data_IF_956879128248
#
_entry.id   IF_956879128248
#
_cell.length_a   1.000
_cell.length_b   1.000
_cell.length_c   1.000
_cell.angle_alpha   90.00
_cell.angle_beta   90.00
_cell.angle_gamma   90.00
#
_symmetry.space_group_name_H-M   'P 1'
#
loop_
_entity.id
_entity.type
_entity.pdbx_description
1 polymer ?
#
# COMPACT_ATOMS: atom_id res chain seq x y z
N UNK A 1 -24.89 -22.44 -5.44
CA UNK A 1 -25.75 -22.81 -4.23
C UNK A 1 -26.13 -21.48 -3.59
N UNK A 2 -27.35 -21.23 -3.46
CA UNK A 2 -28.15 -19.92 -3.45
C UNK A 2 -27.53 -19.01 -2.21
N UNK A 3 -26.79 -18.53 -2.01
CA UNK A 3 -26.52 -17.42 -1.01
C UNK A 3 -27.30 -16.40 -0.51
N UNK A 4 -28.10 -17.25 0.89
CA UNK A 4 -29.07 -16.77 1.43
C UNK A 4 -28.49 -15.61 2.40
N UNK A 5 -29.10 -14.74 2.92
CA UNK A 5 -28.84 -13.81 4.14
C UNK A 5 -28.12 -14.16 4.75
N UNK A 6 -29.34 -15.24 5.71
CA UNK A 6 -28.73 -16.18 6.68
C UNK A 6 -26.90 -16.34 6.86
N UNK A 7 -26.62 -16.99 5.25
CA UNK A 7 -25.20 -17.32 5.54
C UNK A 7 -24.47 -16.01 5.35
N UNK A 8 -24.64 -15.13 4.61
CA UNK A 8 -24.05 -13.76 4.49
C UNK A 8 -23.47 -13.32 6.11
N UNK A 9 -25.09 -13.35 6.96
CA UNK A 9 -24.77 -13.23 8.22
C UNK A 9 -23.98 -13.64 9.45
N UNK A 10 -24.00 -14.78 9.04
CA UNK A 10 -23.36 -16.21 9.89
C UNK A 10 -21.84 -15.81 9.16
N UNK A 11 -21.55 -15.71 8.26
CA UNK A 11 -20.38 -15.50 7.80
C UNK A 11 -19.46 -14.01 8.70
N UNK A 12 -20.49 -13.27 8.69
CA UNK A 12 -20.13 -11.56 9.49
C UNK A 12 -20.05 -11.42 10.70
N UNK A 13 -20.94 -12.62 11.22
CA UNK A 13 -20.92 -12.69 13.06
C UNK A 13 -19.50 -13.59 13.28
N UNK A 14 -19.29 -14.66 11.77
CA UNK A 14 -17.69 -15.33 12.15
C UNK A 14 -16.88 -14.93 12.14
N UNK A 15 -16.50 -13.92 11.55
CA UNK A 15 -15.20 -13.02 10.74
C UNK A 15 -15.30 -11.58 10.85
N UNK A 16 -16.19 -10.87 11.27
CA UNK A 16 -16.52 -9.56 11.13
C UNK A 16 -15.40 -9.03 12.01
N UNK A 17 -15.07 -9.56 13.12
CA UNK A 17 -13.85 -8.69 13.97
C UNK A 17 -12.83 -9.49 13.88
N UNK A 18 -12.21 -10.37 12.65
CA UNK A 18 -10.91 -10.48 12.23
C UNK A 18 -10.19 -9.61 11.20
N UNK A 19 -9.51 -9.20 11.04
CA UNK A 19 -8.82 -8.44 9.57
C UNK A 19 -8.65 -9.69 8.30
N UNK A 20 -9.24 -8.73 7.17
CA UNK A 20 -9.67 -7.42 7.11
C UNK A 20 -10.79 -6.83 6.96
N UNK A 21 -12.06 -7.90 7.24
CA UNK A 21 -13.63 -7.41 7.32
C UNK A 21 -13.50 -6.79 8.85
N UNK A 22 -13.22 -7.02 10.24
CA UNK A 22 -13.46 -6.00 10.53
C UNK A 22 -13.22 -4.29 10.23
N UNK A 23 -13.01 -3.60 9.50
CA UNK A 23 -11.94 -3.06 8.86
C UNK A 23 -12.64 -2.13 7.24
N UNK A 24 -13.71 -3.25 6.92
CA UNK A 24 -14.98 -2.72 5.79
C UNK A 24 -15.92 -2.06 5.99
N UNK A 25 -15.94 -1.70 5.17
CA UNK A 25 -17.66 -0.76 5.58
C UNK A 25 -18.62 -2.09 4.76
N UNK A 26 -19.79 -2.35 5.84
CA UNK A 26 -20.95 -3.33 5.36
C UNK A 26 -22.30 -2.48 5.80
N UNK A 27 -22.42 -2.65 4.57
CA UNK A 27 -23.68 -1.74 4.54
C UNK A 27 -24.88 -3.57 4.94
N UNK A 28 -26.17 -3.07 4.76
CA UNK A 28 -27.12 -4.15 5.07
C UNK A 28 -27.12 -5.38 4.56
N UNK A 29 -26.75 -5.45 3.45
CA UNK A 29 -26.43 -6.99 2.87
C UNK A 29 -24.86 -7.00 1.72
N UNK A 30 -24.15 -6.02 2.12
CA UNK A 30 -23.04 -6.40 1.01
C UNK A 30 -21.79 -5.40 2.02
N UNK A 31 -20.48 -6.05 1.48
CA UNK A 31 -19.08 -5.03 1.40
C UNK A 31 -19.40 -4.43 0.52
N UNK A 32 -18.94 -2.94 0.72
CA UNK A 32 -18.95 -1.79 0.33
C UNK A 32 -17.13 -1.40 0.51
N UNK A 33 -16.34 -2.35 -0.76
CA UNK A 33 -15.15 -1.96 -0.49
C UNK A 33 -14.24 -2.05 -1.99
N UNK A 34 -12.83 -2.26 -2.48
CA UNK A 34 -12.26 -2.80 -3.43
C UNK A 34 -11.59 -4.36 -2.75
N UNK A 35 -11.63 -5.18 -3.55
CA UNK A 35 -11.19 -6.46 -3.95
C UNK A 35 -9.96 -6.84 -4.32
N UNK A 36 -8.92 -6.90 -3.67
CA UNK A 36 -7.81 -7.87 -4.37
C UNK A 36 -8.04 -8.89 -4.41
N UNK A 37 -7.69 -8.96 -5.82
CA UNK A 37 -8.32 -10.47 -6.58
C UNK A 37 -7.02 -11.17 -7.00
N UNK A 38 -7.09 -12.64 -6.54
CA UNK A 38 -6.17 -13.89 -6.50
C UNK A 38 -6.60 -14.82 -7.73
N UNK A 39 -5.50 -14.60 -8.89
CA UNK A 39 -5.73 -15.69 -9.96
C UNK A 39 -4.76 -16.03 -10.24
N UNK A 40 -4.51 -17.73 -10.02
CA UNK A 40 -3.08 -18.48 -10.33
C UNK A 40 -2.12 -17.87 -9.52
N UNK A 41 -2.11 -17.57 -8.24
CA UNK A 41 -0.56 -17.04 -7.64
C UNK A 41 -0.79 -15.49 -8.14
N UNK A 42 -1.25 -15.43 -9.30
CA UNK A 42 -0.87 -13.84 -9.91
C UNK A 42 -1.88 -12.67 -9.02
N UNK A 43 -1.53 -11.86 -8.86
CA UNK A 43 -2.43 -10.83 -7.51
C UNK A 43 -2.94 -9.86 -9.41
N UNK A 44 -4.31 -9.45 -9.60
CA UNK A 44 -5.21 -9.21 -10.82
C UNK A 44 -5.56 -7.39 -9.96
N UNK A 45 -5.28 -6.61 -10.74
CA UNK A 45 -6.19 -5.10 -10.02
C UNK A 45 -7.16 -5.37 -9.29
N UNK A 46 -7.35 -4.41 -8.05
CA UNK A 46 -8.07 -4.27 -7.68
C UNK A 46 -9.47 -3.89 -8.27
N UNK A 47 -10.87 -4.24 -7.85
CA UNK A 47 -12.33 -4.54 -7.86
C UNK A 47 -12.86 -3.88 -7.20
N UNK A 48 -14.34 -3.00 -7.53
CA UNK A 48 -14.82 -2.83 -6.62
C UNK A 48 -16.22 -3.87 -6.38
N UNK A 49 -17.00 -3.70 -5.16
CA UNK A 49 -17.80 -4.75 -4.90
C UNK A 49 -19.12 -4.64 -6.00
N UNK A 50 -19.33 -3.61 -6.59
CA UNK A 50 -20.29 -3.43 -7.02
C UNK A 50 -20.29 -3.93 -8.36
N UNK A 51 -18.90 -4.83 -8.80
CA UNK A 51 -19.07 -5.52 -10.06
C UNK A 51 -19.27 -7.09 -10.44
N UNK A 52 -19.51 -7.55 -8.61
CA UNK A 52 -19.96 -8.47 -8.34
C UNK A 52 -21.16 -8.38 -7.85
N UNK A 53 -22.21 -9.44 -7.99
CA UNK A 53 -23.17 -9.66 -7.40
C UNK A 53 -22.90 -10.48 -6.19
N UNK A 54 -23.87 -10.69 -5.16
CA UNK A 54 -23.67 -11.05 -4.00
C UNK A 54 -23.11 -12.55 -3.62
N UNK A 55 -23.36 -13.21 -4.88
CA UNK A 55 -23.17 -14.89 -4.88
C UNK A 55 -21.82 -14.97 -5.00
N UNK A 56 -21.23 -14.23 -6.34
CA UNK A 56 -19.78 -13.91 -6.70
C UNK A 56 -19.21 -13.55 -5.74
N UNK A 57 -19.42 -12.60 -5.18
CA UNK A 57 -18.79 -11.77 -3.45
C UNK A 57 -18.59 -12.89 -2.57
N UNK A 58 -19.55 -13.54 -2.19
CA UNK A 58 -19.40 -14.92 -1.34
C UNK A 58 -18.81 -15.69 -1.69
N UNK A 59 -18.69 -16.26 -3.17
CA UNK A 59 -17.91 -17.50 -3.54
C UNK A 59 -16.16 -17.08 -3.52
N UNK A 60 -15.96 -15.82 -3.85
CA UNK A 60 -14.76 -15.37 -4.47
C UNK A 60 -14.27 -15.66 -2.40
N UNK A 61 -15.12 -15.10 -1.42
CA UNK A 61 -14.82 -14.66 -0.39
C UNK A 61 -14.59 -16.80 0.55
N UNK A 62 -15.40 -17.66 0.26
CA UNK A 62 -15.45 -18.55 0.25
C UNK A 62 -13.89 -19.65 -0.38
N UNK A 63 -13.92 -19.33 -1.48
CA UNK A 63 -12.49 -20.13 -2.18
C UNK A 63 -11.38 -19.09 -1.90
N UNK A 64 -11.41 -17.67 -0.48
CA UNK A 64 -9.86 -17.35 -0.80
C UNK A 64 -9.32 -16.70 -2.20
N UNK A 65 -10.28 -16.54 -3.03
CA UNK A 65 -9.77 -15.69 -4.35
C UNK A 65 -9.71 -14.45 -4.52
N UNK A 66 -10.75 -14.07 -3.69
CA UNK A 66 -10.13 -12.37 -3.56
C UNK A 66 -10.16 -11.89 -1.95
N UNK A 67 -9.92 -10.92 -1.38
CA UNK A 67 -10.03 -10.21 -0.04
C UNK A 67 -10.07 -9.22 -0.03
N UNK A 68 -11.33 -8.31 1.05
CA UNK A 68 -11.42 -7.10 0.32
C UNK A 68 -10.51 -6.18 1.56
N UNK A 69 -10.13 -5.00 0.66
CA UNK A 69 -9.27 -4.16 1.10
C UNK A 69 -10.10 -3.20 2.18
N UNK A 70 -9.22 -2.71 3.12
CA UNK A 70 -9.39 -1.66 4.09
C UNK A 70 -9.81 -0.35 3.53
N UNK A 71 -10.14 0.58 3.82
CA UNK A 71 -10.84 1.96 3.86
C UNK A 71 -8.99 2.30 3.39
N UNK A 72 -8.40 2.39 4.34
CA UNK A 72 -7.30 2.99 4.10
C UNK A 72 -6.37 2.57 2.97
N UNK A 73 -6.30 0.57 3.05
CA UNK A 73 -5.62 0.07 1.98
C UNK A 73 -6.28 0.73 0.21
N UNK A 74 -7.65 0.56 0.18
CA UNK A 74 -8.29 1.35 -0.56
C UNK A 74 -8.18 2.77 -1.49
N UNK A 75 -7.98 3.64 -0.13
CA UNK A 75 -7.71 4.85 -0.88
C UNK A 75 -6.15 5.11 -1.44
N UNK A 76 -5.20 4.01 -0.81
CA UNK A 76 -3.98 4.39 -1.45
C UNK A 76 -4.04 3.69 -2.85
N UNK A 77 -4.93 2.61 -3.07
CA UNK A 77 -5.30 1.64 -4.42
C UNK A 77 -5.80 3.11 -5.55
N UNK A 78 -6.61 3.92 -5.30
CA UNK A 78 -7.47 5.24 -5.93
C UNK A 78 -6.42 5.97 -6.24
N UNK A 79 -5.36 6.58 -5.87
CA UNK A 79 -4.21 7.27 -5.68
C UNK A 79 -3.44 6.35 -6.45
N UNK A 80 -2.70 5.86 -6.53
CA UNK A 80 -1.86 4.94 -7.14
C UNK A 80 -2.68 4.16 -8.12
N UNK A 81 -3.84 3.98 -8.72
CA UNK A 81 -4.37 3.75 -9.80
C UNK A 81 -4.56 5.03 -10.79
N UNK A 82 -4.40 6.44 -10.36
CA UNK A 82 -4.79 7.68 -10.74
C UNK A 82 -3.95 8.17 -10.67
N UNK A 83 -2.58 7.92 -10.38
CA UNK A 83 -1.47 9.17 -10.58
C UNK A 83 -0.56 7.84 -10.72
N UNK A 84 -0.40 6.64 -9.71
CA UNK A 84 1.28 5.97 -9.89
C UNK A 84 1.16 4.83 -10.88
N UNK A 85 0.18 4.39 -10.98
CA UNK A 85 0.13 3.04 -12.22
C UNK A 85 0.79 3.47 -14.19
N UNK A 86 0.05 4.68 -14.29
CA UNK A 86 0.82 5.38 -15.80
C UNK A 86 2.29 5.36 -15.78
N UNK A 87 2.59 5.74 -14.62
CA UNK A 87 4.59 6.26 -14.75
C UNK A 87 4.96 4.67 -13.90
N UNK A 88 5.13 4.27 -13.17
CA UNK A 88 5.38 2.83 -12.87
C UNK A 88 4.54 1.70 -12.52
N UNK A 89 3.96 1.18 -13.43
CA UNK A 89 3.20 -0.48 -12.76
C UNK A 89 3.29 -1.39 -12.09
N UNK A 90 5.06 -1.20 -12.11
CA UNK A 90 5.73 -2.03 -10.93
C UNK A 90 5.67 -1.65 -9.74
N UNK A 91 5.20 -0.39 -9.27
CA UNK A 91 4.95 0.01 -8.11
C UNK A 91 3.81 -0.27 -7.34
N UNK A 92 2.63 -0.02 -8.23
CA UNK A 92 1.27 -0.53 -8.48
C UNK A 92 1.51 -2.20 -7.92
N UNK A 93 2.04 -3.20 -8.40
CA UNK A 93 2.01 -4.92 -8.41
C UNK A 93 2.67 -4.79 -7.04
N UNK A 94 3.81 -4.24 -6.84
CA UNK A 94 4.54 -4.35 -5.39
C UNK A 94 3.81 -3.89 -3.88
N UNK A 95 2.61 -2.96 -4.38
CA UNK A 95 1.62 -2.39 -3.10
C UNK A 95 0.92 -3.78 -3.30
N UNK A 96 0.15 -4.17 -4.51
CA UNK A 96 -1.04 -5.16 -4.56
C UNK A 96 -0.11 -6.47 -3.35
N UNK A 97 0.89 -6.91 -3.68
CA UNK A 97 1.90 -7.94 -3.43
C UNK A 97 2.00 -8.08 -1.47
N UNK A 98 2.47 -6.22 -1.48
CA UNK A 98 2.27 -6.14 0.21
C UNK A 98 1.23 -6.32 0.92
N UNK A 99 -0.35 -5.90 0.25
CA UNK A 99 -1.42 -6.13 0.92
C UNK A 99 -1.82 -7.49 1.00
N UNK A 100 -1.51 -8.31 -0.04
CA UNK A 100 -1.50 -9.74 -0.28
C UNK A 100 -0.91 -10.15 1.14
N UNK A 101 0.36 -10.05 1.20
CA UNK A 101 0.98 -10.79 2.36
C UNK A 101 0.63 -10.09 3.65
N UNK A 102 0.28 -8.72 3.86
CA UNK A 102 -0.49 -8.53 4.88
C UNK A 102 -1.61 -9.23 5.81
N UNK A 103 -2.88 -9.41 4.16
CA UNK A 103 -3.56 -10.34 4.45
C UNK A 103 -3.57 -11.74 4.77
N UNK A 104 -2.72 -12.28 4.45
CA UNK A 104 -1.84 -13.49 4.89
C UNK A 104 -1.52 -13.70 6.19
N UNK A 105 -0.96 -12.42 6.60
CA UNK A 105 -0.30 -12.64 8.23
C UNK A 105 -1.51 -12.09 9.02
N UNK A 106 -3.05 -12.07 8.69
CA UNK A 106 -4.13 -11.51 9.66
C UNK A 106 -3.48 -10.05 10.55
N UNK A 107 -3.08 -8.94 9.71
CA UNK A 107 -2.47 -8.36 10.31
C UNK A 107 -3.30 -6.73 10.41
N UNK A 108 -3.83 -6.30 11.27
CA UNK A 108 -4.21 -4.70 10.99
C UNK A 108 -3.44 -4.14 10.97
N UNK A 109 -3.41 -2.31 9.67
CA UNK A 109 -2.52 -1.58 10.11
C UNK A 109 -2.82 -0.47 9.92
N UNK A 110 -2.65 0.16 10.91
CA UNK A 110 -2.67 1.50 11.03
C UNK A 110 -2.90 2.33 9.53
N UNK A 111 -3.35 3.47 9.40
CA UNK A 111 -2.92 4.06 8.36
C UNK A 111 -1.72 4.40 8.05
N UNK A 112 -1.28 5.23 9.04
CA UNK A 112 0.34 5.78 9.17
C UNK A 112 1.11 4.47 8.71
N UNK A 113 0.98 3.43 9.26
CA UNK A 113 2.05 1.82 8.78
C UNK A 113 1.13 1.81 7.34
N UNK A 114 -0.13 2.05 6.88
CA UNK A 114 0.14 1.95 5.75
C UNK A 114 1.02 2.89 4.64
N UNK A 115 0.21 3.60 5.00
CA UNK A 115 1.10 4.98 4.18
C UNK A 115 2.38 4.56 3.97
N UNK A 116 3.26 5.07 4.92
CA UNK A 116 4.69 4.46 5.22
C UNK A 116 5.78 3.35 4.60
N UNK A 117 4.69 2.44 4.85
CA UNK A 117 5.07 0.99 4.25
C UNK A 117 5.22 1.48 2.29
N UNK A 118 3.93 1.74 1.79
CA UNK A 118 3.91 1.84 0.54
C UNK A 118 4.83 2.46 -0.10
N UNK A 119 5.44 3.93 0.57
CA UNK A 119 5.95 4.98 0.37
C UNK A 119 7.47 4.41 0.63
N UNK A 120 7.69 3.85 1.54
CA UNK A 120 8.81 2.70 1.86
C UNK A 120 9.76 2.10 0.57
N UNK A 121 8.57 1.27 -0.06
CA UNK A 121 8.89 0.33 -1.48
C UNK A 121 9.54 1.18 -2.34
N UNK A 122 8.67 2.14 -2.94
CA UNK A 122 8.96 3.28 -3.68
C UNK A 122 10.60 3.85 -3.72
N UNK A 123 10.92 4.39 -2.35
CA UNK A 123 11.56 5.26 -1.89
C UNK A 123 13.12 4.30 -1.86
N UNK A 124 12.98 2.99 -1.46
CA UNK A 124 14.12 2.23 -1.13
C UNK A 124 14.52 2.10 -2.83
N UNK A 125 13.85 1.47 -3.12
CA UNK A 125 14.02 1.37 -5.07
C UNK A 125 14.48 2.19 -5.98
N UNK A 126 13.90 3.77 -5.27
CA UNK A 126 14.33 5.10 -5.99
C UNK A 126 16.30 5.39 -5.24
N UNK A 127 16.59 4.83 -4.05
CA UNK A 127 17.97 4.94 -3.49
C UNK A 127 18.84 4.48 -4.04
N UNK A 128 18.51 2.58 -4.50
CA UNK A 128 18.74 2.17 -4.80
C UNK A 128 19.41 2.21 -6.37
N UNK A 129 18.66 2.79 -7.18
CA UNK A 129 18.88 3.27 -8.79
C UNK A 129 19.76 4.27 -8.73
N UNK A 130 19.42 5.25 -7.99
CA UNK A 130 20.31 6.85 -7.84
C UNK A 130 21.76 6.76 -7.15
N UNK A 131 21.86 6.07 -5.59
CA UNK A 131 23.05 6.02 -4.87
C UNK A 131 23.68 4.77 -5.33
N UNK A 132 25.11 4.83 -5.55
CA UNK A 132 25.96 3.42 -5.43
C UNK A 132 25.77 2.40 -4.38
N UNK A 133 25.87 0.77 -5.00
CA UNK A 133 25.95 0.09 -3.48
C UNK A 133 26.46 0.16 -2.87
N UNK A 134 28.04 0.39 -2.25
CA UNK A 134 28.74 0.68 -2.20
C UNK A 134 28.73 1.86 -0.88
N UNK A 135 27.59 2.81 -1.32
CA UNK A 135 27.42 4.02 -0.16
C UNK A 135 26.35 3.60 0.81
N UNK A 136 26.31 2.79 1.71
CA UNK A 136 25.09 2.21 2.44
C UNK A 136 24.80 3.08 3.07
N UNK A 137 26.03 3.88 4.25
CA UNK A 137 26.01 4.97 4.72
C UNK A 137 24.88 6.21 4.52
N UNK A 138 25.39 6.57 3.42
CA UNK A 138 24.81 7.43 2.63
C UNK A 138 23.63 7.17 2.10
N UNK A 139 23.07 5.63 2.01
CA UNK A 139 21.40 5.47 1.87
C UNK A 139 20.70 5.13 2.97
N UNK A 140 21.31 4.68 4.20
CA UNK A 140 20.37 5.04 5.39
C UNK A 140 20.63 6.52 6.18
N UNK A 141 21.57 7.23 6.02
CA UNK A 141 21.62 8.12 6.05
C UNK A 141 19.81 9.14 5.52
N UNK A 142 19.65 9.53 4.20
CA UNK A 142 18.50 9.83 3.51
C UNK A 142 17.22 8.95 4.01
N UNK A 143 17.31 7.79 4.21
CA UNK A 143 16.23 6.88 4.48
C UNK A 143 16.06 7.30 5.83
N UNK A 144 17.23 7.27 7.17
CA UNK A 144 16.62 8.07 8.90
C UNK A 144 15.72 9.41 8.44
N UNK A 145 16.41 10.51 7.78
CA UNK A 145 16.21 11.44 6.92
C UNK A 145 15.13 11.64 6.51
N UNK A 146 14.14 10.73 5.58
CA UNK A 146 12.84 10.58 4.87
C UNK A 146 11.59 9.97 6.07
N UNK A 147 12.69 9.17 7.06
CA UNK A 147 11.57 8.52 8.04
C UNK A 147 11.04 10.08 8.66
N UNK A 148 12.04 10.67 9.50
CA UNK A 148 11.34 11.67 10.45
C UNK A 148 10.98 12.87 9.47
N UNK A 149 11.03 13.41 8.34
CA UNK A 149 10.56 13.93 7.39
C UNK A 149 8.95 13.48 7.53
N UNK A 150 8.46 11.99 6.64
CA UNK A 150 7.07 11.79 6.84
C UNK A 150 6.65 11.60 8.12
N UNK A 151 7.04 11.34 9.32
CA UNK A 151 6.55 10.99 10.69
C UNK A 151 6.13 12.66 11.07
N UNK A 152 6.47 13.96 10.80
CA UNK A 152 6.29 15.14 10.57
C UNK A 152 4.81 15.28 9.61
N UNK A 153 5.28 14.81 8.61
CA UNK A 153 4.15 15.46 7.53
C UNK A 153 3.16 14.46 7.41
N UNK A 154 3.35 13.81 8.40
CA UNK A 154 1.86 12.72 8.52
C UNK A 154 1.19 13.01 9.37
N UNK A 155 1.33 13.28 10.11
CA UNK A 155 1.31 14.32 11.61
C UNK A 155 0.39 15.25 10.86
N UNK A 156 0.90 16.53 9.80
CA UNK A 156 0.52 17.81 9.90
C UNK A 156 -1.27 16.93 7.85
N UNK A 157 -0.67 16.28 7.28
CA UNK A 157 -1.43 15.44 6.38
C UNK A 157 -2.08 14.26 6.60
N UNK A 158 -2.44 13.51 7.96
CA UNK A 158 -3.00 12.05 7.61
C UNK A 158 -4.20 11.72 6.89
N UNK A 159 -4.67 12.52 6.31
CA UNK A 159 -5.98 12.11 5.40
C UNK A 159 -5.98 12.47 3.89
N UNK A 160 -4.57 12.64 3.42
CA UNK A 160 -4.00 12.97 2.29
C UNK A 160 -2.83 12.69 1.70
N UNK A 161 -2.78 10.88 1.21
CA UNK A 161 -2.06 9.95 0.84
C UNK A 161 -1.33 10.54 -0.33
N UNK A 162 -1.94 11.31 -1.21
CA UNK A 162 -1.16 11.79 -2.74
C UNK A 162 -0.28 12.84 -2.10
N UNK A 163 -1.02 14.03 -1.22
CA UNK A 163 -0.17 14.80 -0.82
C UNK A 163 1.57 14.20 0.32
N UNK A 164 1.44 13.20 1.05
CA UNK A 164 2.05 12.35 1.52
C UNK A 164 3.06 12.49 0.89
N UNK A 165 2.85 11.10 0.20
CA UNK A 165 3.37 10.91 -1.06
C UNK A 165 4.46 11.60 -2.00
N UNK A 166 3.74 12.88 -2.49
CA UNK A 166 4.74 13.61 -3.34
C UNK A 166 5.78 14.68 -2.25
N UNK A 167 5.54 15.05 -1.30
CA UNK A 167 6.36 15.37 -0.14
C UNK A 167 7.66 14.56 -0.37
N UNK A 168 7.26 13.69 0.10
CA UNK A 168 7.75 12.10 0.53
C UNK A 168 8.99 11.93 -0.39
N UNK A 169 9.06 12.25 -1.97
CA UNK A 169 9.38 12.01 -3.04
C UNK A 169 10.41 13.52 -3.75
N UNK A 170 9.42 14.16 -3.01
CA UNK A 170 10.27 15.25 -3.71
C UNK A 170 11.58 15.52 -2.25
N UNK A 171 11.22 15.67 -1.09
CA UNK A 171 12.33 15.27 -0.49
C UNK A 171 13.32 14.52 -0.49
N UNK A 172 13.19 12.88 -0.66
CA UNK A 172 14.24 11.98 -1.30
C UNK A 172 14.67 12.31 -2.60
N UNK A 173 14.56 12.77 -3.48
CA UNK A 173 15.26 13.83 -4.71
C UNK A 173 15.68 14.35 -3.97
N UNK A 174 15.81 15.80 -3.37
CA UNK A 174 16.27 16.92 -3.18
C UNK A 174 17.96 16.25 -2.23
N UNK A 175 17.66 15.17 -1.48
CA UNK A 175 18.37 14.67 -0.68
C UNK A 175 19.60 14.02 -1.45
N UNK A 176 19.00 13.25 -2.90
CA UNK A 176 20.19 12.56 -3.93
C UNK A 176 20.80 13.95 -4.47
N UNK A 177 19.82 14.81 -4.88
CA UNK A 177 20.84 15.63 -5.50
C UNK A 177 21.36 15.97 -4.98
N UNK A 178 21.45 16.60 -3.28
CA UNK A 178 22.18 17.37 -2.50
C UNK A 178 23.87 15.88 -2.30
N UNK A 179 23.40 15.10 -2.89
CA UNK A 179 24.79 13.62 -2.38
C UNK A 179 25.56 14.02 -3.74
N UNK A 180 24.87 14.14 -4.81
CA UNK A 180 25.42 14.46 -6.02
C UNK A 180 26.14 15.51 -6.38
N UNK A 181 25.55 16.66 -5.60
CA UNK A 181 25.95 18.13 -6.32
C UNK A 181 27.14 18.04 -5.06
N UNK A 182 27.48 17.25 -3.60
CA UNK A 182 28.82 17.44 -2.95
C UNK A 182 29.74 16.83 -3.67
N UNK A 183 30.66 17.31 -4.44
CA UNK A 183 32.12 17.44 -5.06
C UNK A 183 32.75 16.64 -3.82
N UNK A 184 33.09 15.59 -4.65
CA UNK A 184 34.25 14.73 -3.88
C UNK A 184 35.41 15.57 -3.05
N UNK A 185 35.49 16.40 -2.12
CA UNK A 185 36.60 16.95 -1.80
C UNK A 185 37.29 16.16 -0.67
N UNK A 186 37.14 15.35 -1.15
CA UNK A 186 37.78 14.33 0.01
C UNK A 186 38.73 12.88 -0.29
N UNK A 187 39.16 13.10 -1.83
CA UNK A 187 39.95 12.02 -2.36
C UNK A 187 41.47 12.54 -3.00
N UNK A 188 41.58 14.01 -2.30
CA UNK A 188 43.21 14.39 -2.99
C UNK A 188 43.60 14.92 -2.10
N UNK A 189 43.56 14.31 -0.56
CA UNK A 189 45.10 14.93 -0.08
C UNK A 189 46.08 13.80 -0.01
N UNK A 190 47.09 13.91 -0.45
CA UNK A 190 48.41 13.16 -0.51
C UNK A 190 49.05 12.62 0.65
#
# INVERSE_FOLDING_TARGET
MQVNKDAFDKFVLTNGESYPYCDVRITRQKFHCKWLMLASGAILNPVLSSSFDAETCMHLILTKTAFPLSNDASHVMDVLDKWGKKYNPIWFEDVCCLFNKWHRQGKPLCREYTFYHVLRIRIEKRLQAAVPVEAIAVKDSIFVSWHQHFVVDYVIHQDDFWRIACNSFHFVQDRIDQYHASPAEVMSSP
#
